data_IF_687951824564
#
_entry.id   IF_687951824564
#
_cell.length_a   1.000
_cell.length_b   1.000
_cell.length_c   1.000
_cell.angle_alpha   90.00
_cell.angle_beta   90.00
_cell.angle_gamma   90.00
#
_symmetry.space_group_name_H-M   'P 1'
#
loop_
_entity.id
_entity.type
_entity.pdbx_description
1 polymer ?
#
# COMPACT_ATOMS: atom_id res chain seq x y z
N UNK A 1 -15.10 24.35 -9.09
CA UNK A 1 -15.88 23.14 -9.24
C UNK A 1 -15.42 22.14 -7.82
N UNK A 2 -16.33 22.77 -6.69
CA UNK A 2 -15.86 22.04 -5.17
C UNK A 2 -16.22 20.32 -5.65
N UNK A 3 -15.29 19.55 -5.64
CA UNK A 3 -15.97 18.15 -5.67
C UNK A 3 -15.68 18.02 -4.03
N UNK A 4 -16.83 17.61 -3.73
CA UNK A 4 -17.36 16.85 -2.60
C UNK A 4 -16.55 15.76 -2.41
N UNK A 5 -15.72 15.35 -1.28
CA UNK A 5 -14.86 14.37 -1.02
C UNK A 5 -15.95 13.26 -0.56
N UNK A 6 -16.82 12.83 -0.75
CA UNK A 6 -18.14 11.87 -0.50
C UNK A 6 -17.29 11.07 0.28
N UNK A 7 -17.31 10.65 1.41
CA UNK A 7 -16.51 9.86 2.27
C UNK A 7 -14.94 9.39 1.73
N UNK A 8 -14.24 9.71 2.61
CA UNK A 8 -13.24 9.21 3.04
C UNK A 8 -13.37 7.99 3.46
N UNK A 9 -13.44 6.90 2.77
CA UNK A 9 -13.52 5.28 2.64
C UNK A 9 -12.22 5.24 3.30
N UNK A 10 -12.30 4.88 4.75
CA UNK A 10 -11.08 4.71 5.36
C UNK A 10 -10.93 3.08 5.01
N UNK A 11 -10.21 2.68 4.20
CA UNK A 11 -9.60 1.35 3.58
C UNK A 11 -9.34 1.18 4.82
N UNK A 12 -10.00 0.12 5.80
CA UNK A 12 -9.50 -1.25 6.43
C UNK A 12 -9.00 -2.45 6.22
N UNK A 13 -8.08 -2.85 6.31
CA UNK A 13 -7.86 -4.49 5.95
C UNK A 13 -7.63 -5.42 7.13
N UNK A 14 -9.06 -5.76 7.36
CA UNK A 14 -8.97 -6.93 8.29
C UNK A 14 -8.72 -8.57 7.94
N UNK A 15 -9.23 -8.57 6.66
CA UNK A 15 -8.72 -9.93 5.84
C UNK A 15 -7.82 -9.73 4.71
N UNK A 16 -7.51 -11.01 4.51
CA UNK A 16 -6.82 -11.23 3.34
C UNK A 16 -7.41 -10.84 2.02
N UNK A 17 -8.93 -11.10 2.13
CA UNK A 17 -9.73 -10.58 0.71
C UNK A 17 -9.66 -9.08 1.17
N UNK A 18 -9.47 -8.47 1.59
CA UNK A 18 -10.00 -6.88 1.68
C UNK A 18 -8.66 -6.17 1.12
N UNK A 19 -7.10 -7.10 1.23
CA UNK A 19 -5.59 -7.30 1.17
C UNK A 19 -5.79 -6.94 -0.79
N UNK A 20 -6.57 -8.56 -1.26
CA UNK A 20 -6.24 -8.65 -2.42
C UNK A 20 -7.43 -7.59 -3.38
N UNK A 21 -8.27 -6.74 -2.73
CA UNK A 21 -9.70 -6.01 -3.25
C UNK A 21 -8.61 -4.74 -2.99
N UNK A 22 -7.51 -4.30 -2.08
CA UNK A 22 -6.84 -3.09 -2.53
C UNK A 22 -5.77 -3.31 -3.39
N UNK A 23 -5.47 -4.86 -3.70
CA UNK A 23 -4.21 -4.71 -4.87
C UNK A 23 -4.39 -5.18 -5.94
N UNK A 24 -6.00 -5.81 -6.46
CA UNK A 24 -6.27 -5.31 -7.39
C UNK A 24 -6.80 -4.18 -7.73
N UNK A 25 -7.30 -3.00 -6.80
CA UNK A 25 -7.51 -1.85 -7.40
C UNK A 25 -6.04 -0.72 -7.81
N UNK A 26 -5.13 -1.22 -7.24
CA UNK A 26 -3.90 -0.59 -7.61
C UNK A 26 -2.96 -1.06 -8.53
N UNK A 27 -3.31 -2.43 -9.04
CA UNK A 27 -2.66 -2.91 -10.40
C UNK A 27 -3.87 -2.29 -11.63
N UNK A 28 -5.04 -2.23 -11.07
CA UNK A 28 -5.74 -1.53 -12.98
C UNK A 28 -5.33 -0.06 -12.58
N UNK A 29 -4.87 0.58 -11.55
CA UNK A 29 -4.49 1.83 -12.08
C UNK A 29 -2.94 2.01 -12.67
N UNK A 30 -1.93 0.89 -12.73
CA UNK A 30 -0.91 0.42 -12.81
C UNK A 30 -1.13 0.38 -14.63
N UNK A 31 0.02 0.64 -15.28
CA UNK A 31 0.41 1.16 -16.62
C UNK A 31 0.03 -0.39 -17.23
N UNK A 32 -0.59 -0.59 -18.08
CA UNK A 32 -0.65 -2.11 -19.15
C UNK A 32 0.88 -2.68 -19.28
N UNK A 33 1.87 -1.73 -19.94
CA UNK A 33 3.42 -2.45 -19.59
C UNK A 33 3.77 -3.03 -18.44
N UNK A 34 3.24 -1.70 -17.59
CA UNK A 34 3.94 -2.34 -15.80
C UNK A 34 3.40 -3.34 -15.09
N UNK A 35 2.45 -4.19 -15.47
CA UNK A 35 1.50 -5.16 -15.18
C UNK A 35 2.00 -6.39 -14.65
N UNK A 36 2.82 -6.67 -15.93
CA UNK A 36 3.65 -8.16 -16.12
C UNK A 36 4.89 -7.98 -15.67
N UNK A 37 5.70 -7.39 -14.82
CA UNK A 37 6.42 -7.15 -14.07
C UNK A 37 6.50 -7.26 -12.82
N UNK A 38 7.10 -8.26 -12.02
CA UNK A 38 7.30 -8.12 -10.75
C UNK A 38 7.43 -7.04 -9.90
N UNK A 39 6.78 -6.65 -8.79
CA UNK A 39 7.08 -5.40 -8.00
C UNK A 39 6.38 -5.85 -6.45
N UNK A 40 6.95 -5.15 -5.89
CA UNK A 40 6.67 -5.23 -4.50
C UNK A 40 6.09 -3.86 -3.80
N UNK A 41 5.51 -4.50 -3.16
CA UNK A 41 4.33 -3.47 -2.52
C UNK A 41 4.61 -3.37 -0.88
N UNK A 42 5.10 -2.24 -0.25
CA UNK A 42 4.74 -1.89 1.14
C UNK A 42 3.29 -1.21 1.14
N UNK A 43 2.69 -2.05 2.00
CA UNK A 43 1.03 -1.72 2.81
C UNK A 43 1.46 -1.24 4.24
N UNK A 44 1.39 0.06 4.99
CA UNK A 44 1.40 0.24 5.91
C UNK A 44 0.06 0.91 6.73
N UNK A 45 0.16 -0.05 7.61
CA UNK A 45 -0.96 0.21 8.54
C UNK A 45 -1.17 1.08 9.84
N UNK A 46 -2.31 1.75 10.20
CA UNK A 46 -2.11 2.27 11.71
C UNK A 46 -2.89 1.43 12.40
N UNK A 47 -2.98 1.68 14.04
CA UNK A 47 -2.99 0.68 15.15
C UNK A 47 -4.81 0.48 14.85
N UNK A 48 -5.63 0.66 13.86
CA UNK A 48 -6.92 0.66 14.14
C UNK A 48 -7.00 -0.43 12.68
N UNK A 49 -5.62 -1.05 12.04
CA UNK A 49 -5.63 -1.23 10.42
C UNK A 49 -6.58 -1.18 9.57
N UNK A 50 -6.38 0.30 9.55
CA UNK A 50 -6.47 1.56 8.55
C UNK A 50 -5.42 1.71 7.45
N UNK A 51 -5.18 1.24 6.09
CA UNK A 51 -4.41 1.85 5.57
C UNK A 51 -3.89 3.46 5.56
N UNK A 52 -2.41 3.45 5.85
CA UNK A 52 -2.14 4.80 5.62
C UNK A 52 -1.39 5.32 4.39
N UNK A 53 -0.68 4.23 3.71
CA UNK A 53 0.39 4.27 2.67
C UNK A 53 0.27 3.03 1.80
N UNK A 54 0.43 3.62 0.60
CA UNK A 54 0.65 2.23 0.04
C UNK A 54 2.15 2.75 -1.46
N UNK A 55 3.17 1.94 -0.89
CA UNK A 55 4.26 2.84 -1.65
C UNK A 55 4.95 1.46 -2.43
N UNK A 56 5.58 1.39 -4.02
CA UNK A 56 5.72 0.68 -4.20
C UNK A 56 7.62 0.41 -4.27
N UNK A 57 8.11 -0.78 -3.92
CA UNK A 57 9.65 -0.91 -3.81
C UNK A 57 10.32 -1.17 -4.99
N UNK A 58 11.14 -0.78 -5.44
CA UNK A 58 12.20 -1.25 -6.11
C UNK A 58 13.23 -2.39 -5.43
N UNK A 59 13.13 -3.62 -6.67
CA UNK A 59 13.75 -4.54 -6.12
C UNK A 59 15.16 -4.64 -5.27
N UNK A 60 16.15 -3.88 -5.67
CA UNK A 60 16.93 -2.99 -4.94
C UNK A 60 16.84 -2.97 -3.47
N UNK A 61 15.69 -2.36 -3.15
CA UNK A 61 15.08 -1.56 -1.87
C UNK A 61 14.82 -2.81 -1.29
N UNK A 62 14.14 -4.00 -1.70
CA UNK A 62 13.97 -4.45 -1.52
C UNK A 62 14.43 -5.54 -0.25
N UNK A 63 16.08 -5.97 -0.60
CA UNK A 63 16.75 -6.66 -0.25
C UNK A 63 17.62 -5.87 1.33
N UNK A 64 17.10 -4.65 1.31
CA UNK A 64 17.40 -3.70 2.35
C UNK A 64 16.34 -3.46 2.91
N UNK A 65 16.11 -4.59 4.24
CA UNK A 65 15.12 -4.10 5.56
C UNK A 65 15.07 -2.45 6.30
N UNK A 66 16.36 -2.12 6.48
CA UNK A 66 16.39 -0.93 6.54
C UNK A 66 15.74 0.20 6.08
N UNK A 67 15.24 0.12 4.73
CA UNK A 67 14.57 1.15 3.48
C UNK A 67 12.90 0.73 3.73
N UNK A 68 12.74 -0.65 3.88
CA UNK A 68 11.53 -1.54 3.96
C UNK A 68 11.01 -0.90 5.31
N UNK A 69 11.39 -0.76 6.49
CA UNK A 69 11.49 -0.08 7.75
C UNK A 69 11.38 1.57 7.77
N UNK A 70 12.50 2.10 7.24
CA UNK A 70 12.32 3.33 7.03
C UNK A 70 10.96 3.93 6.98
N UNK A 71 10.40 3.29 5.78
CA UNK A 71 9.52 3.23 5.20
C UNK A 71 7.67 3.94 5.86
N UNK A 72 8.08 2.89 6.80
CA UNK A 72 7.26 2.69 8.21
C UNK A 72 7.30 3.44 9.08
N UNK A 73 8.37 4.04 9.80
CA UNK A 73 8.35 4.89 10.54
C UNK A 73 8.66 6.10 10.02
N UNK A 74 8.78 6.67 8.79
CA UNK A 74 7.76 7.91 8.36
C UNK A 74 6.73 8.18 7.91
N UNK A 75 5.82 6.72 7.94
CA UNK A 75 4.27 7.42 8.10
C UNK A 75 4.08 6.84 9.21
N UNK A 76 4.71 6.63 10.26
CA UNK A 76 3.62 6.19 11.93
C UNK A 76 3.42 4.79 11.53
N UNK A 77 3.28 3.84 10.87
CA UNK A 77 3.17 2.71 10.43
C UNK A 77 3.44 2.02 11.63
N UNK A 78 1.90 1.40 12.36
CA UNK A 78 1.96 0.31 13.42
C UNK A 78 2.81 -1.17 13.23
N UNK A 79 2.03 -1.69 11.87
CA UNK A 79 2.64 -2.51 10.56
C UNK A 79 2.89 -2.21 9.30
N UNK A 80 3.23 -3.41 8.80
CA UNK A 80 3.67 -3.63 7.43
C UNK A 80 3.22 -4.83 6.97
N UNK A 81 2.90 -5.49 5.55
CA UNK A 81 2.35 -6.07 4.96
C UNK A 81 3.13 -5.84 3.35
N UNK A 82 4.23 -6.77 2.98
CA UNK A 82 4.21 -7.18 1.50
C UNK A 82 3.85 -7.85 0.67
#
# INVERSE_FOLDING_TARGET
>A
MNVKRTGSREIKATDSDDLYGIMQRILIRENKLGRNCERLWVLSFGNDNRLLCVERLSKASAEEPKEVFSLALQKRASAIIL
#
